data_IF_417036621036
#
_entry.id   IF_417036621036
#
_cell.length_a   1.000
_cell.length_b   1.000
_cell.length_c   1.000
_cell.angle_alpha   90.00
_cell.angle_beta   90.00
_cell.angle_gamma   90.00
#
_symmetry.space_group_name_H-M   'P 1'
#
loop_
_entity.id
_entity.type
_entity.pdbx_description
1 polymer ?
#
# COMPACT_ATOMS: atom_id res chain seq x y z
N UNK A 1 7.79 20.89 -4.88
CA UNK A 1 6.35 20.83 -4.88
C UNK A 1 5.57 19.44 -5.40
N UNK A 2 5.98 18.94 -6.60
CA UNK A 2 5.37 17.21 -6.75
C UNK A 2 5.96 16.15 -6.57
N UNK A 3 7.14 16.25 -5.36
CA UNK A 3 7.63 15.16 -4.97
C UNK A 3 6.42 14.95 -3.77
N UNK A 4 5.99 15.98 -2.75
CA UNK A 4 4.96 16.25 -1.84
C UNK A 4 3.51 15.52 -2.06
N UNK A 5 3.02 15.96 -3.75
CA UNK A 5 1.63 15.40 -3.68
C UNK A 5 1.99 13.76 -4.25
N UNK A 6 2.97 13.60 -4.60
CA UNK A 6 3.18 11.65 -5.22
C UNK A 6 3.18 11.22 -3.74
N UNK A 7 3.85 11.74 -2.82
CA UNK A 7 3.98 10.72 -1.39
C UNK A 7 2.08 10.86 -0.89
N UNK A 8 1.49 11.93 -0.65
CA UNK A 8 0.34 11.66 -0.29
C UNK A 8 -0.44 10.70 -1.48
N UNK A 9 -0.24 10.54 -2.40
CA UNK A 9 -1.15 10.04 -3.14
C UNK A 9 -0.93 8.53 -3.39
N UNK A 10 0.51 8.39 -3.38
CA UNK A 10 0.78 6.86 -2.48
C UNK A 10 0.63 6.57 -1.49
N UNK A 11 0.49 7.17 -0.57
CA UNK A 11 0.00 6.87 0.90
C UNK A 11 -1.94 6.46 0.70
N UNK A 12 -2.41 7.40 0.32
CA UNK A 12 -4.01 7.15 0.05
C UNK A 12 -4.29 6.19 -0.64
N UNK A 13 -3.15 5.70 -2.44
CA UNK A 13 -3.46 4.21 -2.55
C UNK A 13 -3.07 2.95 -1.74
N UNK A 14 -2.19 3.24 -1.02
CA UNK A 14 -1.86 2.51 0.18
C UNK A 14 -3.35 2.12 0.79
N UNK A 15 -3.83 2.73 1.92
CA UNK A 15 -4.96 2.82 2.59
C UNK A 15 -5.78 2.73 1.92
N UNK A 16 -6.11 2.63 0.64
CA UNK A 16 -7.86 2.29 -0.30
C UNK A 16 -7.01 1.03 -0.54
N UNK A 17 -6.23 0.56 -1.32
CA UNK A 17 -6.16 -0.81 -1.58
C UNK A 17 -6.00 -1.85 -0.48
N UNK A 18 -5.07 -1.22 0.66
CA UNK A 18 -5.07 -2.25 1.90
C UNK A 18 -6.57 -2.50 2.82
N UNK A 19 -7.36 -1.00 2.46
CA UNK A 19 -8.68 -1.53 2.98
C UNK A 19 -9.45 -2.44 2.18
N UNK A 20 -9.31 -2.20 1.13
CA UNK A 20 -9.72 -3.13 0.06
C UNK A 20 -10.05 -4.72 -0.22
N UNK A 21 -8.14 -4.70 -0.08
CA UNK A 21 -7.97 -6.42 0.04
C UNK A 21 -8.47 -6.80 1.38
N UNK A 22 -8.26 -6.26 2.46
CA UNK A 22 -8.51 -6.39 3.67
C UNK A 22 -9.97 -6.43 4.12
N UNK A 23 -10.86 -6.35 3.40
CA UNK A 23 -12.33 -6.44 3.63
C UNK A 23 -12.81 -7.92 2.50
N UNK A 24 -11.73 -7.66 1.44
CA UNK A 24 -11.59 -8.93 0.70
C UNK A 24 -11.33 -10.42 1.31
N UNK A 25 -10.30 -10.43 2.24
CA UNK A 25 -9.75 -10.76 2.76
C UNK A 25 -10.75 -11.64 4.15
N UNK A 26 -11.43 -10.63 4.68
CA UNK A 26 -12.38 -10.90 5.62
C UNK A 26 -13.49 -11.78 4.67
N UNK A 27 -14.09 -11.23 3.53
CA UNK A 27 -15.01 -11.70 3.28
C UNK A 27 -14.75 -13.31 2.91
N UNK A 28 -13.27 -13.64 2.36
CA UNK A 28 -12.95 -15.12 2.45
C UNK A 28 -12.42 -15.77 3.35
N UNK A 29 -13.15 -14.83 4.91
CA UNK A 29 -12.18 -15.74 6.32
C UNK A 29 -11.11 -15.98 6.38
N UNK A 30 -10.26 -15.30 5.59
CA UNK A 30 -8.67 -14.81 5.89
C UNK A 30 -8.13 -13.84 6.40
N UNK A 31 -7.13 -14.45 7.55
CA UNK A 31 -6.41 -13.26 8.50
C UNK A 31 -6.36 -12.07 7.68
N UNK A 32 -6.51 -11.21 9.04
CA UNK A 32 -6.56 -9.76 7.75
C UNK A 32 -5.33 -8.80 7.59
N UNK A 33 -3.73 -9.35 7.77
CA UNK A 33 -2.76 -9.06 7.47
C UNK A 33 -2.48 -9.56 6.04
N UNK A 34 -2.86 -10.95 5.75
CA UNK A 34 -2.93 -11.16 4.35
C UNK A 34 -3.56 -9.97 3.42
N UNK A 35 -4.87 -9.45 3.88
CA UNK A 35 -5.03 -8.54 3.11
C UNK A 35 -4.79 -6.63 3.24
N UNK A 36 -3.55 -6.52 4.48
CA UNK A 36 -2.54 -5.43 4.22
C UNK A 36 -1.89 -5.77 2.97
N UNK A 37 -0.73 -6.75 3.55
CA UNK A 37 -0.02 -7.80 2.11
C UNK A 37 -0.35 -7.72 1.06
N UNK A 38 -1.38 -8.22 0.55
CA UNK A 38 -1.83 -8.41 -0.82
C UNK A 38 -2.07 -6.66 -1.08
N UNK A 39 -2.91 -5.90 -0.35
CA UNK A 39 -3.08 -4.71 -0.57
C UNK A 39 -1.38 -3.81 -1.56
N UNK A 40 -0.61 -3.83 -0.69
CA UNK A 40 0.82 -3.30 -0.92
C UNK A 40 1.08 -4.13 -2.04
N UNK A 41 1.30 -5.58 -2.33
CA UNK A 41 1.87 -6.52 -3.36
C UNK A 41 0.54 -6.28 -4.47
N UNK A 42 0.09 -5.68 -4.78
CA UNK A 42 -1.31 -5.24 -6.00
C UNK A 42 -1.11 -3.99 -6.37
N UNK A 43 -0.39 -2.80 -5.03
CA UNK A 43 0.26 -1.37 -5.69
C UNK A 43 1.80 -1.99 -6.22
N UNK A 44 2.15 -2.66 -5.72
CA UNK A 44 3.68 -2.90 -6.31
C UNK A 44 4.32 -2.60 -7.86
N UNK A 45 5.38 -2.32 -8.35
CA UNK A 45 5.62 -2.44 -9.71
C UNK A 45 6.24 -3.90 -10.09
N UNK A 46 6.70 -4.60 -9.47
CA UNK A 46 6.95 -6.06 -9.83
C UNK A 46 5.80 -7.03 -9.78
N UNK A 47 5.04 -7.01 -9.02
CA UNK A 47 4.33 -8.14 -8.95
C UNK A 47 2.38 -7.46 -9.31
N UNK A 48 2.36 -6.68 -9.00
CA UNK A 48 0.73 -5.46 -8.95
C UNK A 48 0.73 -4.80 -10.21
N UNK A 49 -0.14 -3.71 -9.93
CA UNK A 49 -0.52 -2.81 -10.93
C UNK A 49 0.02 -1.58 -11.76
N UNK A 50 1.17 -1.59 -10.69
CA UNK A 50 2.66 -0.26 -10.93
C UNK A 50 1.91 1.02 -10.86
N UNK A 51 1.08 0.97 -9.85
CA UNK A 51 0.01 2.44 -9.60
C UNK A 51 1.42 2.92 -8.70
N UNK A 52 2.15 2.23 -7.67
CA UNK A 52 3.32 2.83 -6.39
C UNK A 52 4.53 2.46 -7.45
N UNK A 53 5.43 3.50 -8.49
CA UNK A 53 6.81 3.18 -8.26
C UNK A 53 7.88 4.05 -7.94
N UNK A 54 7.59 4.88 -7.08
CA UNK A 54 8.51 5.43 -6.28
C UNK A 54 9.00 5.27 -5.12
N UNK A 55 10.19 4.56 -5.33
CA UNK A 55 10.96 3.59 -4.24
C UNK A 55 11.46 4.64 -2.80
N UNK A 56 11.90 6.09 -3.19
CA UNK A 56 11.85 6.96 -2.17
C UNK A 56 10.74 7.16 -1.31
N UNK A 57 9.52 7.17 -2.39
CA UNK A 57 8.30 7.62 -1.48
C UNK A 57 7.60 5.90 -0.25
N UNK A 58 8.08 4.97 -0.95
CA UNK A 58 7.81 3.19 -0.47
C UNK A 58 8.84 3.39 0.37
N UNK A 59 10.53 3.98 0.53
CA UNK A 59 11.08 3.66 2.11
C UNK A 59 11.02 4.65 2.97
N UNK A 60 9.76 6.02 2.75
CA UNK A 60 9.78 7.21 3.66
C UNK A 60 8.57 6.01 4.32
N UNK A 61 7.22 5.97 3.75
CA UNK A 61 6.31 5.36 4.04
C UNK A 61 6.64 4.16 5.06
N UNK A 62 7.89 3.19 5.22
CA UNK A 62 8.50 2.27 5.47
C UNK A 62 9.05 2.67 7.07
N UNK A 63 9.27 3.62 7.04
CA UNK A 63 10.19 4.39 8.22
C UNK A 63 9.08 4.84 9.09
N UNK A 64 7.85 5.90 8.89
CA UNK A 64 7.25 6.24 9.36
C UNK A 64 6.51 5.04 10.06
N UNK A 65 5.97 4.28 9.30
CA UNK A 65 5.63 2.82 9.80
C UNK A 65 5.76 1.95 10.60
N UNK A 66 7.67 1.77 10.36
CA UNK A 66 8.55 1.17 11.30
C UNK A 66 8.79 2.03 12.46
N UNK A 67 8.57 3.17 12.99
CA UNK A 67 8.95 4.11 13.88
C UNK A 67 7.30 4.17 14.70
N UNK A 68 6.29 3.91 14.35
CA UNK A 68 4.91 4.58 15.09
C UNK A 68 4.31 2.68 15.67
#
# INVERSE_FOLDING_TARGET
MEHSASLLTDIGLGIIFAAGASHLARFLRQPLILGYVMGGVLLGTHIGFGLITNEASIELISEIGLIL
#
